data_IF_882691919775
#
_entry.id   IF_882691919775
#
_cell.length_a   1.000
_cell.length_b   1.000
_cell.length_c   1.000
_cell.angle_alpha   90.00
_cell.angle_beta   90.00
_cell.angle_gamma   90.00
#
_symmetry.space_group_name_H-M   'P 1'
#
loop_
_entity.id
_entity.type
_entity.pdbx_description
1 polymer ?
#
# COMPACT_ATOMS: atom_id res chain seq x y z
N UNK A 1 43.68 -24.78 32.10
CA UNK A 1 42.72 -25.03 32.43
C UNK A 1 42.18 -24.11 31.35
N UNK A 2 41.53 -23.89 30.18
CA UNK A 2 41.16 -23.27 29.49
C UNK A 2 39.76 -23.24 29.56
N UNK A 3 38.96 -22.00 30.40
CA UNK A 3 37.69 -21.85 30.33
C UNK A 3 36.78 -21.93 29.13
N UNK A 4 35.86 -22.22 28.36
CA UNK A 4 35.20 -22.32 26.98
C UNK A 4 34.32 -20.63 26.76
N UNK A 5 34.55 -19.81 26.08
CA UNK A 5 34.03 -18.68 26.26
C UNK A 5 32.58 -19.27 25.74
N UNK A 6 31.64 -18.76 26.68
CA UNK A 6 30.45 -19.20 26.58
C UNK A 6 30.11 -17.76 25.03
N UNK A 7 29.81 -18.19 24.05
CA UNK A 7 29.38 -17.53 22.84
C UNK A 7 27.76 -16.93 23.34
N UNK A 8 27.69 -15.54 23.91
CA UNK A 8 26.14 -15.44 23.98
C UNK A 8 25.47 -14.92 22.53
N UNK A 9 24.50 -16.25 22.66
CA UNK A 9 23.51 -16.23 21.15
C UNK A 9 22.98 -14.74 21.63
N UNK A 10 22.80 -13.84 20.69
CA UNK A 10 22.17 -12.64 20.93
C UNK A 10 20.82 -13.35 20.60
N UNK A 11 19.82 -13.24 21.61
CA UNK A 11 17.66 -13.37 21.10
C UNK A 11 17.77 -12.32 20.17
N UNK A 12 17.76 -12.95 19.11
CA UNK A 12 17.38 -12.30 17.89
C UNK A 12 16.00 -12.08 18.32
N UNK A 13 15.78 -10.54 17.66
CA UNK A 13 14.51 -9.97 18.15
C UNK A 13 13.26 -10.64 17.18
N UNK A 14 12.20 -11.31 17.35
CA UNK A 14 10.71 -11.29 16.91
C UNK A 14 10.46 -10.19 16.32
N UNK A 15 9.22 -10.60 15.07
CA UNK A 15 9.22 -9.25 14.95
C UNK A 15 7.93 -8.83 15.58
N UNK A 16 7.96 -7.57 15.28
CA UNK A 16 6.65 -6.82 15.73
C UNK A 16 5.51 -6.10 15.13
N UNK A 17 4.63 -5.91 14.93
CA UNK A 17 3.52 -6.05 14.07
C UNK A 17 3.89 -4.47 13.14
N UNK A 18 2.92 -4.63 12.16
CA UNK A 18 3.05 -3.66 11.25
C UNK A 18 1.93 -2.10 11.58
N UNK A 19 2.26 -1.12 11.47
CA UNK A 19 1.72 0.35 12.02
C UNK A 19 0.91 1.01 10.73
N UNK A 20 -0.31 1.39 11.26
CA UNK A 20 -1.17 2.12 10.17
C UNK A 20 -0.34 3.94 10.69
N UNK A 21 0.26 4.72 9.87
CA UNK A 21 0.70 5.34 10.59
C UNK A 21 0.11 6.65 10.39
N UNK A 22 -1.19 6.37 8.82
CA UNK A 22 -1.95 7.76 8.19
C UNK A 22 -2.65 7.33 7.30
N UNK A 23 -4.02 7.52 7.67
CA UNK A 23 -4.92 7.81 6.84
C UNK A 23 -6.03 8.44 6.19
N UNK A 24 -6.45 8.59 5.05
CA UNK A 24 -7.80 9.54 4.55
C UNK A 24 -8.58 8.82 4.17
N UNK A 25 -10.21 9.19 3.78
CA UNK A 25 -11.08 9.11 3.21
C UNK A 25 -11.97 10.47 2.49
N UNK A 26 -12.47 9.89 1.65
CA UNK A 26 -13.63 10.96 0.93
C UNK A 26 -14.73 9.76 0.43
N UNK A 27 -16.47 10.65 0.59
CA UNK A 27 -17.28 10.01 -0.42
C UNK A 27 -17.61 10.89 -1.55
N UNK A 28 -17.81 9.71 -2.57
CA UNK A 28 -18.18 10.49 -3.50
C UNK A 28 -20.15 10.35 -3.60
N UNK A 29 -20.48 11.06 -4.63
CA UNK A 29 -22.05 11.36 -4.54
C UNK A 29 -22.68 9.84 -5.01
N UNK A 30 -22.17 8.95 -5.64
CA UNK A 30 -22.56 7.65 -5.85
C UNK A 30 -22.69 6.48 -4.79
N UNK A 31 -22.30 6.83 -3.61
CA UNK A 31 -22.11 6.30 -1.82
C UNK A 31 -20.95 5.57 -2.05
N UNK A 32 -20.02 5.62 -2.56
CA UNK A 32 -19.16 5.04 -2.51
C UNK A 32 -17.53 5.61 -1.57
N UNK A 33 -16.94 5.57 -0.53
CA UNK A 33 -16.01 5.55 0.27
C UNK A 33 -14.40 5.54 -0.58
N UNK A 34 -13.64 6.80 -0.85
CA UNK A 34 -12.27 6.01 -1.90
C UNK A 34 -11.89 6.68 -0.38
N UNK A 35 -10.74 5.65 -0.18
CA UNK A 35 -9.49 5.93 0.39
C UNK A 35 -8.08 4.90 0.67
N UNK A 36 -7.41 5.78 0.99
CA UNK A 36 -5.91 5.57 1.33
C UNK A 36 -5.66 5.63 2.60
N UNK A 37 -4.21 4.91 2.92
CA UNK A 37 -3.98 4.07 4.41
C UNK A 37 -1.96 4.21 4.05
N UNK A 38 -1.27 4.87 4.58
CA UNK A 38 -0.01 4.33 4.73
C UNK A 38 0.18 2.85 5.67
N UNK A 39 0.66 2.23 5.44
CA UNK A 39 1.44 1.19 6.45
C UNK A 39 2.41 1.19 6.63
N UNK A 40 3.11 0.92 7.55
CA UNK A 40 4.65 1.00 8.26
C UNK A 40 5.47 -0.26 8.73
N UNK A 41 6.55 -0.74 8.18
CA UNK A 41 6.99 -1.95 8.87
C UNK A 41 8.19 -1.46 9.52
N UNK A 42 7.81 -1.22 10.95
CA UNK A 42 9.09 -0.76 12.03
C UNK A 42 10.14 -2.20 12.12
N UNK A 43 10.09 -3.04 11.76
CA UNK A 43 11.16 -3.69 11.68
C UNK A 43 12.54 -3.53 10.99
N UNK A 44 13.47 -3.53 11.31
CA UNK A 44 15.11 -3.51 10.68
C UNK A 44 15.43 -4.37 9.52
N UNK A 45 14.99 -6.12 10.17
CA UNK A 45 15.27 -7.26 9.25
C UNK A 45 14.19 -8.03 9.14
N UNK A 46 12.90 -7.81 8.98
CA UNK A 46 12.05 -8.34 8.88
C UNK A 46 10.83 -8.39 7.53
N UNK A 47 10.91 -9.13 6.49
CA UNK A 47 10.01 -8.40 5.66
C UNK A 47 8.70 -8.94 5.86
N UNK A 48 7.66 -8.40 5.89
CA UNK A 48 6.28 -8.83 5.93
C UNK A 48 5.96 -9.30 4.87
N UNK A 49 5.17 -10.45 4.63
CA UNK A 49 4.19 -11.01 3.23
C UNK A 49 2.78 -11.53 3.74
N UNK A 50 1.89 -11.63 3.05
CA UNK A 50 0.61 -11.69 2.81
C UNK A 50 -0.28 -10.96 3.64
N UNK A 51 0.22 -9.57 3.65
CA UNK A 51 -0.62 -8.60 4.76
C UNK A 51 -1.54 -8.48 4.54
N UNK A 52 -2.52 -8.93 5.68
CA UNK A 52 -4.08 -8.69 5.64
C UNK A 52 -4.61 -7.71 5.93
N UNK A 53 -5.42 -6.66 5.22
CA UNK A 53 -5.50 -5.35 5.60
C UNK A 53 -7.66 -5.03 5.66
N UNK A 54 -7.96 -4.93 6.75
CA UNK A 54 -9.14 -4.99 6.46
C UNK A 54 -9.55 -3.33 6.69
N UNK A 55 -10.18 -2.86 6.55
CA UNK A 55 -11.00 -1.18 6.49
C UNK A 55 -12.48 -2.06 6.79
N UNK A 56 -13.07 -0.97 8.20
CA UNK A 56 -13.71 -1.03 9.13
C UNK A 56 -14.45 0.78 8.32
N UNK A 57 -15.68 0.41 7.95
CA UNK A 57 -16.95 1.67 8.01
C UNK A 57 -17.26 1.84 9.11
N UNK A 58 -17.41 2.97 9.89
CA UNK A 58 -18.41 2.80 11.37
C UNK A 58 -19.04 4.10 11.14
N UNK A 59 -19.98 4.19 12.36
CA UNK A 59 -21.36 5.26 12.55
C UNK A 59 -20.47 6.06 13.33
N UNK A 60 -21.11 6.83 13.61
CA UNK A 60 -20.47 8.18 14.48
C UNK A 60 -20.95 7.79 16.03
N UNK A 61 -21.30 6.85 16.23
CA UNK A 61 -21.19 6.02 17.61
C UNK A 61 -20.02 4.98 17.76
N UNK A 62 -19.03 4.66 16.59
CA UNK A 62 -18.41 3.85 16.33
C UNK A 62 -18.90 2.25 16.09
N UNK A 63 -20.19 1.99 15.90
CA UNK A 63 -20.16 0.36 15.54
C UNK A 63 -19.69 0.51 13.83
N UNK A 64 -19.17 -0.76 13.75
CA UNK A 64 -18.72 -1.39 12.48
C UNK A 64 -20.25 -1.29 11.83
N UNK A 65 -20.32 -0.72 10.30
CA UNK A 65 -22.00 -0.65 9.72
C UNK A 65 -21.17 -1.53 8.07
N UNK A 66 -20.03 -1.46 7.97
CA UNK A 66 -19.19 -2.25 6.92
C UNK A 66 -17.72 -2.76 6.88
N UNK A 67 -17.64 -3.37 6.02
CA UNK A 67 -15.84 -4.00 6.10
C UNK A 67 -15.85 -4.27 5.13
N UNK A 68 -14.29 -4.05 4.41
CA UNK A 68 -13.42 -4.62 3.00
C UNK A 68 -12.06 -5.55 3.71
N UNK A 69 -12.03 -6.19 3.04
CA UNK A 69 -10.72 -6.85 3.06
C UNK A 69 -9.91 -7.06 2.02
N UNK A 70 -8.43 -6.76 2.13
CA UNK A 70 -7.70 -6.47 0.89
C UNK A 70 -6.46 -6.60 1.49
N UNK A 71 -5.54 -7.05 0.45
CA UNK A 71 -4.05 -7.76 0.62
C UNK A 71 -3.21 -6.59 0.17
N UNK A 72 -1.82 -6.65 1.30
CA UNK A 72 -0.51 -6.27 0.49
C UNK A 72 0.46 -7.43 0.48
N UNK A 73 1.28 -7.47 -1.06
CA UNK A 73 1.57 -8.84 -1.30
C UNK A 73 3.15 -9.07 -0.17
N UNK A 74 3.65 -7.71 0.16
CA UNK A 74 5.40 -7.68 0.37
C UNK A 74 5.72 -6.35 0.45
N UNK A 75 6.05 -6.46 1.72
CA UNK A 75 6.81 -5.09 2.57
C UNK A 75 8.02 -5.12 3.09
N UNK A 76 9.39 -5.10 2.44
CA UNK A 76 10.66 -4.76 3.37
C UNK A 76 11.30 -4.55 4.23
N UNK A 77 12.07 -4.19 5.11
CA UNK A 77 11.99 -3.84 6.46
C UNK A 77 12.22 -2.15 6.41
N UNK A 78 11.92 -1.42 7.26
CA UNK A 78 12.11 -0.30 7.39
C UNK A 78 11.33 0.44 6.12
N UNK A 79 10.18 0.08 6.27
CA UNK A 79 9.46 0.31 4.86
C UNK A 79 7.79 0.98 4.99
N UNK A 80 7.53 1.56 4.24
CA UNK A 80 6.23 2.41 3.85
C UNK A 80 5.71 2.16 2.63
N UNK A 81 4.26 1.81 2.86
CA UNK A 81 3.41 1.40 1.16
C UNK A 81 2.32 2.10 1.77
N UNK A 82 1.69 2.14 0.60
CA UNK A 82 0.34 2.64 0.44
C UNK A 82 -1.01 1.49 0.62
N UNK A 83 -1.79 1.76 0.95
CA UNK A 83 -3.21 0.65 0.77
C UNK A 83 -4.75 1.51 0.26
N UNK A 84 -4.72 1.51 -1.40
CA UNK A 84 -5.66 2.56 -1.65
C UNK A 84 -7.37 1.99 -2.15
N UNK A 85 -8.41 2.09 -2.20
CA UNK A 85 -9.54 1.15 -2.78
C UNK A 85 -10.68 2.12 -2.05
N UNK A 86 -11.73 1.69 -2.90
CA UNK A 86 -12.99 2.10 -2.80
C UNK A 86 -13.60 1.35 -2.09
N UNK A 87 -15.00 1.53 -1.07
CA UNK A 87 -16.16 0.61 -0.66
C UNK A 87 -17.22 1.04 -0.25
N UNK A 88 -18.62 0.64 -0.95
CA UNK A 88 -19.62 1.03 -0.78
C UNK A 88 -19.89 1.28 0.53
N UNK A 89 -20.21 2.71 1.07
CA UNK A 89 -20.17 2.77 2.35
C UNK A 89 -21.90 3.25 2.32
N UNK A 90 -22.48 2.97 3.92
CA UNK A 90 -24.08 3.13 3.88
C UNK A 90 -23.91 4.35 4.79
N UNK A 91 -25.17 5.27 4.49
CA UNK A 91 -24.76 7.01 4.80
C UNK A 91 -24.71 7.17 6.03
N UNK A 92 -24.50 6.23 7.07
CA UNK A 92 -24.60 6.31 8.34
C UNK A 92 -23.20 6.52 8.58
N UNK A 93 -22.22 6.17 7.64
CA UNK A 93 -20.41 6.20 7.87
C UNK A 93 -20.16 7.38 8.19
N UNK A 94 -19.37 7.48 9.19
CA UNK A 94 -18.36 8.64 9.78
C UNK A 94 -16.88 8.50 10.04
N UNK A 95 -16.68 7.46 9.73
CA UNK A 95 -15.06 7.81 9.63
C UNK A 95 -14.59 5.94 9.21
N UNK A 96 -13.47 5.69 8.24
CA UNK A 96 -13.06 4.26 8.39
C UNK A 96 -12.04 3.94 8.97
N UNK A 97 -11.58 2.98 9.70
CA UNK A 97 -11.10 2.68 9.95
C UNK A 97 -9.82 1.18 9.30
N UNK A 98 -8.20 1.33 9.48
CA UNK A 98 -7.70 1.04 8.08
C UNK A 98 -6.99 -0.03 9.63
N UNK A 99 -7.01 -1.38 9.32
CA UNK A 99 -5.61 -2.63 10.17
C UNK A 99 -5.45 -3.21 9.45
N UNK A 100 -3.79 -3.79 9.49
CA UNK A 100 -3.20 -4.90 8.86
C UNK A 100 -2.78 -5.53 9.95
N UNK A 101 -2.45 -6.42 9.80
CA UNK A 101 -1.69 -7.87 10.41
C UNK A 101 -1.10 -8.82 9.01
N UNK A 102 -0.22 -9.56 10.02
CA UNK A 102 0.43 -10.63 9.20
C UNK A 102 0.47 -11.69 10.46
N UNK A 103 0.16 -12.81 9.37
CA UNK A 103 0.54 -14.56 9.91
C UNK A 103 1.46 -14.60 10.31
N UNK A 104 1.75 -15.60 11.46
CA UNK A 104 3.30 -15.85 11.77
C UNK A 104 4.28 -16.55 11.24
N UNK A 105 3.46 -16.78 10.14
CA UNK A 105 4.48 -17.83 8.92
C UNK A 105 4.59 -16.69 7.62
N UNK A 106 4.11 -15.33 7.77
CA UNK A 106 4.59 -13.88 6.96
C UNK A 106 5.70 -13.66 7.30
N UNK A 107 6.24 -13.59 8.08
CA UNK A 107 7.70 -13.34 9.05
C UNK A 107 8.87 -13.50 8.33
N UNK A 108 9.81 -12.65 7.30
CA UNK A 108 10.74 -13.24 6.80
C UNK A 108 12.14 -12.45 6.58
N UNK A 109 13.27 -13.04 7.39
CA UNK A 109 14.34 -12.30 7.13
C UNK A 109 15.10 -11.73 6.00
N UNK A 110 15.47 -10.42 6.09
CA UNK A 110 15.59 -9.63 4.67
C UNK A 110 16.73 -8.18 4.77
N UNK A 111 17.97 -8.75 4.42
CA UNK A 111 19.19 -7.89 4.26
C UNK A 111 18.82 -6.47 3.69
N UNK A 112 17.76 -6.70 2.76
CA UNK A 112 17.33 -5.40 1.83
C UNK A 112 16.25 -4.44 2.28
N UNK A 113 16.11 -3.62 2.72
CA UNK A 113 15.07 -2.56 2.61
C UNK A 113 13.89 -2.17 1.74
N UNK A 114 13.12 -1.86 2.43
CA UNK A 114 12.07 -1.33 1.19
C UNK A 114 12.31 -0.06 0.05
N UNK A 115 12.96 0.68 0.19
CA UNK A 115 14.08 1.63 -0.37
C UNK A 115 14.60 1.19 -1.33
N UNK A 116 15.54 0.44 -1.01
CA UNK A 116 16.25 -0.46 -1.96
C UNK A 116 15.81 -1.17 -3.27
N UNK A 117 14.47 -1.80 -2.44
CA UNK A 117 13.57 -2.56 -3.57
C UNK A 117 12.72 -1.56 -4.27
N UNK A 118 12.17 -0.48 -4.05
CA UNK A 118 11.32 0.23 -4.63
C UNK A 118 12.55 1.77 -5.52
N UNK A 119 13.73 1.34 -5.17
CA UNK A 119 14.74 2.05 -6.01
C UNK A 119 14.79 1.29 -7.63
N UNK A 120 14.27 0.17 -7.69
CA UNK A 120 14.15 -1.28 -8.65
C UNK A 120 13.25 -1.07 -9.56
N UNK A 121 11.99 -0.67 -8.70
CA UNK A 121 10.78 -0.23 -9.47
C UNK A 121 10.02 1.17 -9.15
N UNK A 122 10.85 1.95 -10.43
CA UNK A 122 10.39 3.41 -10.31
C UNK A 122 9.12 3.71 -10.74
N UNK A 123 8.51 4.35 -10.23
CA UNK A 123 6.99 4.96 -10.82
C UNK A 123 7.38 6.43 -11.12
N UNK A 124 7.16 6.64 -12.67
CA UNK A 124 7.79 8.00 -13.30
C UNK A 124 6.48 8.51 -14.30
N UNK A 125 6.51 9.53 -14.68
CA UNK A 125 5.79 10.29 -15.47
C UNK A 125 3.91 10.08 -15.10
N UNK A 126 3.92 10.20 -13.85
CA UNK A 126 2.82 10.58 -13.29
C UNK A 126 2.25 12.07 -14.28
N UNK A 127 1.07 11.56 -14.39
CA UNK A 127 0.09 13.01 -14.94
C UNK A 127 -1.61 12.88 -14.16
N UNK A 128 -1.98 13.74 -14.60
CA UNK A 128 -3.44 13.55 -13.72
C UNK A 128 -4.74 14.43 -14.73
N UNK A 129 -5.43 13.72 -14.88
CA UNK A 129 -6.42 15.45 -15.61
C UNK A 129 -7.84 14.51 -15.11
N UNK A 130 -8.36 16.03 -15.18
CA UNK A 130 -10.25 15.89 -14.85
C UNK A 130 -11.15 16.32 -15.88
N UNK A 131 -11.98 15.01 -16.11
CA UNK A 131 -13.12 15.58 -17.51
C UNK A 131 -13.76 16.23 -16.76
N UNK A 132 -15.53 16.43 -17.72
CA UNK A 132 -16.50 17.72 -17.68
C UNK A 132 -16.99 16.78 -16.02
N UNK A 133 -17.40 15.37 -16.23
CA UNK A 133 -18.04 14.65 -15.15
C UNK A 133 -17.48 14.88 -13.45
N UNK A 134 -16.33 15.15 -13.54
CA UNK A 134 -15.67 15.37 -12.06
C UNK A 134 -14.73 13.62 -12.12
N UNK A 135 -14.27 13.36 -13.10
CA UNK A 135 -13.65 12.20 -12.97
C UNK A 135 -11.85 12.45 -13.22
N UNK A 136 -11.61 11.82 -12.27
CA UNK A 136 -9.92 12.38 -12.08
C UNK A 136 -9.14 11.01 -12.50
N UNK A 137 -8.65 11.18 -13.60
CA UNK A 137 -7.61 10.24 -13.90
C UNK A 137 -6.05 10.39 -13.73
N UNK A 138 -5.37 9.55 -13.13
CA UNK A 138 -4.29 9.45 -13.22
C UNK A 138 -3.56 8.01 -13.88
N UNK A 139 -2.09 8.56 -14.79
CA UNK A 139 -1.91 7.83 -15.70
C UNK A 139 -0.46 7.99 -15.33
N UNK A 140 0.55 6.91 -15.85
CA UNK A 140 1.93 6.88 -15.63
C UNK A 140 2.92 5.85 -15.85
N UNK A 141 3.96 5.67 -15.72
CA UNK A 141 4.84 4.51 -15.53
C UNK A 141 5.50 3.55 -14.40
N UNK A 142 5.67 2.38 -14.76
CA UNK A 142 6.28 1.76 -13.57
C UNK A 142 7.37 0.85 -14.77
N UNK A 143 8.61 0.99 -13.95
CA UNK A 143 10.02 0.04 -14.62
C UNK A 143 10.11 -1.02 -13.67
N UNK A 144 10.53 -2.41 -14.42
CA UNK A 144 11.10 -3.17 -13.31
C UNK A 144 12.81 -3.49 -13.74
N UNK A 145 13.58 -2.77 -12.66
CA UNK A 145 15.03 -2.97 -12.88
C UNK A 145 15.48 -4.20 -11.66
N UNK A 146 14.57 -5.02 -11.24
CA UNK A 146 15.00 -6.34 -10.73
C UNK A 146 15.38 -7.63 -11.54
N UNK A 147 15.56 -8.30 -10.74
CA UNK A 147 15.49 -9.60 -11.94
C UNK A 147 14.31 -10.47 -12.04
N UNK A 148 13.39 -10.05 -10.95
CA UNK A 148 12.04 -11.03 -10.84
C UNK A 148 11.37 -10.96 -11.95
N UNK A 149 10.18 -11.41 -12.07
CA UNK A 149 8.85 -11.10 -13.17
C UNK A 149 7.78 -11.31 -12.05
N UNK A 150 7.36 -10.29 -11.99
CA UNK A 150 5.79 -10.24 -11.32
C UNK A 150 4.70 -10.00 -11.71
N UNK A 151 3.82 -10.87 -11.28
CA UNK A 151 2.00 -10.80 -11.55
C UNK A 151 0.85 -9.92 -10.56
N UNK A 152 0.02 -9.36 -10.99
CA UNK A 152 -0.73 -8.57 -10.12
C UNK A 152 -0.22 -7.59 -9.66
N UNK A 153 0.80 -6.86 -10.00
CA UNK A 153 1.39 -5.50 -9.47
C UNK A 153 -0.21 -4.45 -9.74
N UNK A 154 0.11 -4.06 -8.44
CA UNK A 154 -0.88 -3.00 -8.14
C UNK A 154 -0.19 -1.82 -8.07
N UNK A 155 -0.74 -0.57 -8.56
CA UNK A 155 -0.72 0.70 -8.06
C UNK A 155 -1.39 1.43 -7.11
N UNK A 156 -1.04 2.54 -6.35
CA UNK A 156 -1.40 2.60 -5.30
C UNK A 156 -1.62 4.23 -5.70
N UNK A 157 -2.53 4.73 -5.59
CA UNK A 157 -2.68 6.50 -5.89
C UNK A 157 -2.83 7.47 -4.67
N UNK A 158 -2.22 7.95 -3.60
CA UNK A 158 -2.53 8.72 -2.96
C UNK A 158 -3.10 10.62 -3.52
N UNK A 159 -4.24 10.60 -2.87
CA UNK A 159 -4.00 12.51 -2.47
C UNK A 159 -3.83 12.91 -1.53
N UNK A 160 -2.78 14.29 -1.69
CA UNK A 160 -2.50 14.81 -0.40
C UNK A 160 -2.99 16.01 -0.29
N UNK A 161 -3.53 16.94 0.75
CA UNK A 161 -4.01 17.95 0.80
C UNK A 161 -2.66 18.92 0.42
N UNK A 162 -2.72 20.37 0.81
CA UNK A 162 -1.88 20.99 1.11
C UNK A 162 -0.49 21.17 2.13
N UNK A 163 -1.09 20.76 3.10
CA UNK A 163 -0.62 20.49 4.39
C UNK A 163 0.04 19.07 4.85
N UNK A 164 -0.21 18.03 3.49
CA UNK A 164 0.74 16.80 3.31
C UNK A 164 -0.46 15.84 3.96
N UNK A 165 -1.64 15.99 4.42
CA UNK A 165 -2.60 14.95 4.66
C UNK A 165 -3.25 14.10 3.69
N UNK A 166 -3.40 12.82 3.68
CA UNK A 166 -4.27 12.39 2.95
C UNK A 166 -6.05 12.68 2.74
N UNK A 167 -6.54 12.68 2.05
CA UNK A 167 -7.38 12.88 1.32
C UNK A 167 -8.26 11.83 0.67
N UNK A 168 -7.81 10.92 0.39
CA UNK A 168 -8.31 9.80 -0.33
C UNK A 168 -7.65 9.10 -0.80
N UNK A 169 -7.72 8.02 -1.91
CA UNK A 169 -6.47 7.42 -2.94
C UNK A 169 -7.64 6.45 -3.69
N UNK A 170 -7.11 5.86 -5.24
CA UNK A 170 -7.15 4.93 -6.05
C UNK A 170 -6.58 4.02 -6.09
N UNK A 171 -6.42 2.86 -7.11
CA UNK A 171 -5.87 1.74 -7.28
C UNK A 171 -5.75 1.60 -8.76
N UNK A 172 -4.99 0.87 -9.17
CA UNK A 172 -5.45 0.07 -10.47
C UNK A 172 -4.01 -0.84 -10.12
N UNK A 173 -4.53 -2.24 -11.27
CA UNK A 173 -3.63 -3.49 -11.80
C UNK A 173 -2.50 -2.90 -13.03
N UNK A 174 -1.19 -3.33 -12.99
CA UNK A 174 -1.00 -3.17 -14.09
C UNK A 174 -1.28 -4.51 -15.20
N UNK A 175 -1.65 -3.85 -16.38
CA UNK A 175 -1.49 -5.36 -16.98
C UNK A 175 -0.87 -5.82 -17.55
N UNK A 176 -1.07 -7.69 -17.23
CA UNK A 176 -0.15 -8.98 -17.08
C UNK A 176 0.93 -8.75 -16.63
N UNK A 177 2.48 -9.38 -16.79
CA UNK A 177 3.41 -9.43 -16.28
C UNK A 177 4.08 -8.06 -16.02
N UNK A 178 4.96 -7.51 -14.78
CA UNK A 178 6.15 -6.60 -15.02
C UNK A 178 7.04 -7.57 -15.14
N UNK A 179 7.84 -7.94 -16.32
CA UNK A 179 9.22 -8.57 -16.81
C UNK A 179 10.21 -8.04 -16.46
N UNK A 180 11.24 -8.35 -15.88
CA UNK A 180 12.48 -7.73 -16.09
C UNK A 180 13.28 -6.74 -16.98
N UNK A 181 13.74 -5.80 -16.55
CA UNK A 181 14.01 -5.02 -17.51
C UNK A 181 12.61 -3.89 -18.39
N UNK A 182 11.46 -4.64 -18.39
CA UNK A 182 10.33 -3.90 -19.00
C UNK A 182 9.54 -2.92 -18.15
N UNK A 183 9.23 -1.77 -18.83
CA UNK A 183 7.95 -0.81 -18.23
C UNK A 183 6.97 -0.50 -18.86
N UNK A 184 6.47 -0.74 -17.82
CA UNK A 184 4.39 -0.74 -17.96
C UNK A 184 3.54 0.47 -17.65
N UNK A 185 2.65 1.38 -18.54
CA UNK A 185 1.88 1.97 -18.41
C UNK A 185 0.79 1.40 -17.57
N UNK A 186 0.25 2.10 -16.55
CA UNK A 186 -1.02 2.00 -16.15
C UNK A 186 -2.16 3.32 -16.26
N UNK A 187 -2.92 3.35 -15.48
CA UNK A 187 -3.96 4.26 -15.24
C UNK A 187 -5.10 3.87 -14.12
N UNK A 188 -5.38 4.77 -13.56
CA UNK A 188 -6.84 4.99 -12.58
C UNK A 188 -7.27 5.43 -12.71
N UNK A 189 -8.99 5.68 -12.22
CA UNK A 189 -9.20 6.67 -12.24
C UNK A 189 -10.38 6.99 -10.37
N UNK A 190 -10.81 7.78 -10.49
CA UNK A 190 -11.48 7.95 -9.30
C UNK A 190 -12.44 9.32 -9.23
N UNK A 191 -14.05 8.85 -8.73
CA UNK A 191 -14.78 9.84 -8.81
C UNK A 191 -14.92 10.89 -7.93
N UNK A 192 -15.23 12.02 -8.19
CA UNK A 192 -14.83 13.21 -7.38
C UNK A 192 -14.05 13.47 -6.26
N UNK A 193 -13.07 13.39 -6.96
CA UNK A 193 -11.83 13.76 -5.74
C UNK A 193 -11.74 15.49 -5.26
N UNK A 194 -11.34 15.49 -4.03
CA UNK A 194 -11.12 16.44 -3.22
C UNK A 194 -10.10 17.41 -3.60
N UNK A 195 -10.07 18.63 -4.03
CA UNK A 195 -9.17 18.97 -3.97
C UNK A 195 -7.89 18.33 -3.23
N UNK A 196 -6.94 18.57 -3.57
CA UNK A 196 -5.78 18.31 -3.72
C UNK A 196 -4.43 18.78 -4.17
N UNK A 197 -3.28 18.87 -3.54
CA UNK A 197 -1.79 19.89 -3.47
C UNK A 197 -0.95 18.69 -4.42
N UNK A 198 -1.22 17.37 -4.52
CA UNK A 198 -0.10 16.40 -4.77
C UNK A 198 -0.55 15.22 -4.72
N UNK A 199 -0.11 14.41 -5.88
CA UNK A 199 -0.75 12.99 -5.98
C UNK A 199 0.77 12.62 -5.72
N UNK A 200 1.00 11.23 -5.07
CA UNK A 200 1.95 10.16 -4.70
C UNK A 200 1.68 8.93 -5.37
N UNK A 201 2.66 8.17 -5.66
CA UNK A 201 2.00 7.15 -6.00
C UNK A 201 2.88 5.69 -5.32
N UNK A 202 2.44 4.80 -4.89
CA UNK A 202 3.03 3.82 -4.76
C UNK A 202 2.82 2.08 -5.01
N UNK A 203 3.70 1.28 -5.10
CA UNK A 203 4.00 -0.21 -5.21
C UNK A 203 3.49 -1.39 -4.68
N UNK A 204 2.91 -2.04 -4.77
CA UNK A 204 2.64 -3.38 -4.09
C UNK A 204 3.41 -4.71 -5.66
N UNK A 205 4.28 -4.68 -5.57
CA UNK A 205 5.00 -5.68 -7.02
C UNK A 205 4.51 -6.60 -7.19
N UNK A 206 2.67 -7.25 -6.20
CA UNK A 206 2.30 -8.32 -6.43
C UNK A 206 3.68 -9.44 -6.06
N UNK A 207 3.28 -11.21 -6.73
CA UNK A 207 3.84 -12.11 -6.23
C UNK A 207 4.75 -12.01 -7.49
N UNK A 208 5.92 -12.87 -6.95
CA UNK A 208 6.92 -13.00 -7.89
C UNK A 208 6.96 -14.35 -8.75
N UNK A 209 6.80 -14.10 -10.26
CA UNK A 209 6.39 -15.61 -10.77
C UNK A 209 8.04 -15.99 -10.79
N UNK A 210 7.77 -17.40 -9.99
CA UNK A 210 9.18 -18.61 -10.15
C UNK A 210 9.08 -19.31 -11.43
N UNK A 211 10.18 -19.27 -12.16
CA UNK A 211 9.98 -19.50 -13.62
C UNK A 211 10.36 -21.31 -13.77
#
# INVERSE_FOLDING_TARGET
MNEPATTDAVSEAEPIDLEVVESGFYFDSYGSAHFAAIVSNPNSSWAAENIHVTVAARDSDGNVVDTLDDYITLMFPDGQTAICGDMGAPDSTASLDVTASVGSSGWTKQDITQKDFYDQLPIENITESVDEWGETTVAGEIANNTEGTFSGTRVQVVFRNADGGIVGGTYTYVNGELAPGSTAPFSTISQEVPEHASVEAYVDCGWPMTE
#
